data_IF_094392646459
#
_entry.id   IF_094392646459
#
_cell.length_a   1.000
_cell.length_b   1.000
_cell.length_c   1.000
_cell.angle_alpha   90.00
_cell.angle_beta   90.00
_cell.angle_gamma   90.00
#
_symmetry.space_group_name_H-M   'P 1'
#
loop_
_entity.id
_entity.type
_entity.pdbx_description
1 polymer ?
#
# COMPACT_ATOMS: atom_id res chain seq x y z
N UNK A 1 16.13 -7.40 10.03
CA UNK A 1 14.86 -7.33 9.16
C UNK A 1 14.80 -6.09 8.65
N UNK A 2 14.86 -5.40 8.13
CA UNK A 2 13.80 -4.31 7.89
C UNK A 2 12.44 -4.60 7.30
N UNK A 3 11.56 -4.08 7.52
CA UNK A 3 10.03 -4.23 6.99
C UNK A 3 9.22 -2.60 6.60
N UNK A 4 9.07 -2.62 5.21
CA UNK A 4 8.24 -1.78 4.87
C UNK A 4 6.72 -1.85 5.14
N UNK A 5 5.90 -0.94 5.45
CA UNK A 5 4.96 -1.19 5.81
C UNK A 5 3.69 0.01 5.09
N UNK A 6 2.58 -0.20 4.86
CA UNK A 6 1.58 0.71 4.44
C UNK A 6 0.24 0.58 5.45
N UNK A 7 -0.49 1.70 5.37
CA UNK A 7 -1.49 1.67 5.95
C UNK A 7 -2.63 2.87 5.22
N UNK A 8 -4.15 3.35 5.53
CA UNK A 8 -4.73 3.92 4.98
C UNK A 8 -4.87 5.31 6.00
N UNK A 9 -3.90 6.10 5.76
CA UNK A 9 -3.91 7.40 7.01
C UNK A 9 -5.37 8.04 6.78
N UNK A 10 -6.01 8.05 5.61
CA UNK A 10 -6.96 8.84 5.20
C UNK A 10 -7.89 8.31 3.99
N UNK A 11 -8.71 7.75 4.41
CA UNK A 11 -9.56 7.26 3.04
C UNK A 11 -9.89 8.32 1.95
N UNK A 12 -9.84 7.79 0.93
CA UNK A 12 -10.41 9.22 -0.20
C UNK A 12 -12.00 9.56 -0.49
N UNK A 13 -12.05 10.77 -0.13
CA UNK A 13 -13.20 11.65 0.33
C UNK A 13 -13.49 12.55 -0.50
N UNK A 14 -14.20 13.19 -1.08
CA UNK A 14 -14.55 14.56 -1.72
C UNK A 14 -15.72 15.85 -0.64
N UNK A 15 -15.26 15.10 0.56
CA UNK A 15 -15.95 16.14 1.81
C UNK A 15 -17.38 15.81 2.02
N UNK A 16 -18.46 15.32 1.19
CA UNK A 16 -19.42 14.41 1.19
C UNK A 16 -19.75 12.99 1.16
N UNK A 17 -18.96 12.55 0.26
CA UNK A 17 -18.78 10.68 0.10
C UNK A 17 -17.16 10.95 0.60
N UNK A 18 -17.18 9.43 0.78
CA UNK A 18 -16.01 8.57 1.31
C UNK A 18 -16.17 7.42 0.04
N UNK A 19 -14.69 6.91 -0.06
CA UNK A 19 -14.28 5.79 -0.95
C UNK A 19 -14.01 4.86 0.45
N UNK A 20 -14.58 3.67 0.57
CA UNK A 20 -14.09 2.51 1.35
C UNK A 20 -13.36 1.41 1.36
N UNK A 21 -12.48 1.01 1.51
CA UNK A 21 -12.29 -0.51 1.13
C UNK A 21 -11.75 -0.47 -0.80
N UNK A 22 -11.28 0.71 -1.00
CA UNK A 22 -10.99 0.80 -2.48
C UNK A 22 -9.23 0.46 -2.67
N UNK A 23 -8.53 0.92 -1.75
CA UNK A 23 -6.93 0.34 -1.87
C UNK A 23 -6.44 -0.84 -1.67
N UNK A 24 -6.09 -1.27 -2.54
CA UNK A 24 -5.59 -2.95 -2.76
C UNK A 24 -3.84 -2.66 -2.86
N UNK A 25 -2.96 -3.84 -2.37
CA UNK A 25 -1.69 -4.04 -2.59
C UNK A 25 -2.10 -5.31 -3.51
N UNK A 26 -1.02 -5.37 -4.69
CA UNK A 26 -1.02 -6.50 -5.84
C UNK A 26 0.33 -6.97 -5.53
N UNK A 27 0.90 -8.14 -5.20
CA UNK A 27 1.75 -8.75 -5.21
C UNK A 27 2.00 -10.29 -5.43
N UNK A 28 2.55 -10.65 -6.49
CA UNK A 28 2.51 -12.26 -6.56
C UNK A 28 1.51 -13.21 -7.00
N UNK A 29 0.62 -12.06 -7.90
CA UNK A 29 -0.77 -12.51 -8.12
C UNK A 29 -1.87 -12.49 -7.22
N UNK A 30 -1.66 -12.35 -5.68
CA UNK A 30 -2.16 -11.94 -4.82
C UNK A 30 -2.56 -10.25 -4.48
N UNK A 31 -4.18 -10.45 -4.36
CA UNK A 31 -4.38 -9.08 -3.73
C UNK A 31 -4.48 -8.70 -2.47
N UNK A 32 -4.11 -7.99 -1.53
CA UNK A 32 -4.26 -7.49 -0.20
C UNK A 32 -5.02 -6.33 -0.14
N UNK A 33 -6.34 -5.71 1.22
CA UNK A 33 -7.37 -4.77 1.30
C UNK A 33 -5.94 -3.24 2.26
N UNK A 34 -6.03 -2.93 1.69
CA UNK A 34 -4.95 -1.33 2.50
C UNK A 34 -6.14 -1.12 3.50
N UNK A 35 -5.98 -1.02 4.55
CA UNK A 35 -6.71 -0.65 6.42
C UNK A 35 -5.88 0.49 6.16
N UNK A 36 -6.71 0.50 7.89
CA UNK A 36 -5.86 1.68 8.52
C UNK A 36 -5.07 1.25 9.22
N UNK A 37 -5.08 -0.44 9.86
CA UNK A 37 -4.11 -1.01 9.90
C UNK A 37 -2.60 -1.23 9.29
N UNK A 38 -1.48 -1.51 9.84
CA UNK A 38 -0.35 -1.54 9.22
C UNK A 38 -0.60 -3.27 8.65
N UNK A 39 0.03 -2.88 7.09
CA UNK A 39 0.31 -4.20 6.00
C UNK A 39 1.68 -4.07 5.80
N UNK A 40 2.38 -5.13 5.90
CA UNK A 40 3.61 -5.91 5.67
C UNK A 40 3.67 -5.70 4.33
N UNK A 41 4.31 -4.42 3.38
CA UNK A 41 4.87 -4.49 1.63
C UNK A 41 5.64 -5.17 1.34
N UNK A 42 6.94 -5.43 2.04
CA UNK A 42 8.12 -5.73 1.77
C UNK A 42 8.60 -6.22 2.97
N UNK A 43 9.50 -7.25 3.37
CA UNK A 43 10.16 -7.47 4.03
C UNK A 43 11.89 -8.38 3.82
N UNK A 44 13.04 -7.58 4.05
CA UNK A 44 14.35 -8.29 3.42
C UNK A 44 15.19 -8.12 4.66
N UNK A 45 16.11 -9.31 4.13
CA UNK A 45 17.35 -9.13 5.15
C UNK A 45 18.50 -8.85 4.53
N UNK A 46 19.07 -7.53 4.79
CA UNK A 46 20.27 -7.19 4.03
C UNK A 46 21.55 -7.46 4.66
N UNK A 47 22.31 -7.97 4.25
CA UNK A 47 22.95 -8.73 4.19
C UNK A 47 24.59 -7.36 4.19
N UNK A 48 24.48 -6.65 3.23
CA UNK A 48 25.75 -5.13 2.66
C UNK A 48 24.49 -3.92 2.85
N UNK A 49 25.57 -2.76 2.83
CA UNK A 49 25.30 -1.80 2.58
C UNK A 49 24.41 -1.65 0.64
N UNK A 50 23.62 -0.83 0.62
CA UNK A 50 22.86 -0.82 -0.91
C UNK A 50 21.87 0.34 -0.96
N UNK A 51 21.35 0.09 -2.22
CA UNK A 51 20.37 0.41 -2.45
C UNK A 51 19.83 -0.73 -3.04
N UNK A 52 18.36 -0.80 -2.14
CA UNK A 52 16.98 -1.22 -2.62
C UNK A 52 16.05 -0.80 -3.49
N UNK A 53 15.36 -1.42 -4.61
CA UNK A 53 14.48 -0.52 -5.04
C UNK A 53 13.37 -1.27 -4.78
N UNK A 54 12.73 -1.12 -3.77
CA UNK A 54 11.25 -1.27 -3.87
C UNK A 54 9.91 -1.99 -4.60
N UNK A 55 10.19 -0.92 -5.32
CA UNK A 55 8.84 -1.27 -6.34
C UNK A 55 9.38 -1.54 -7.92
N UNK A 56 10.78 -2.05 -7.88
CA UNK A 56 11.21 -3.03 -9.10
C UNK A 56 9.87 -3.63 -9.86
N UNK A 57 9.34 -4.33 -9.60
CA UNK A 57 7.72 -5.24 -10.18
C UNK A 57 6.86 -4.53 -9.98
N UNK A 58 6.44 -3.35 -9.26
CA UNK A 58 5.63 -2.99 -9.50
C UNK A 58 5.03 -2.24 -11.16
N UNK A 59 3.84 -2.09 -11.61
CA UNK A 59 2.88 -1.52 -12.54
C UNK A 59 2.44 -2.44 -13.23
N UNK A 60 1.27 -2.02 -14.20
CA UNK A 60 0.47 -2.77 -15.02
C UNK A 60 1.52 -3.53 -15.91
N UNK A 61 2.48 -3.58 -16.25
CA UNK A 61 2.84 -5.14 -17.51
C UNK A 61 3.24 -6.20 -15.91
N UNK A 62 3.09 -6.11 -14.67
CA UNK A 62 3.57 -6.76 -13.84
C UNK A 62 2.19 -7.62 -13.37
N UNK A 63 0.50 -6.25 -13.11
CA UNK A 63 -0.01 -6.50 -12.53
C UNK A 63 0.35 -6.22 -10.85
N UNK A 64 1.14 -5.87 -10.24
CA UNK A 64 1.56 -5.52 -8.88
C UNK A 64 2.16 -4.21 -8.48
N UNK A 65 2.11 -3.79 -7.32
CA UNK A 65 2.02 -2.43 -6.74
C UNK A 65 0.79 -2.59 -5.99
N UNK A 66 0.11 -0.82 -6.16
CA UNK A 66 -1.16 0.20 -5.81
C UNK A 66 -2.09 0.23 -6.40
N UNK A 67 -3.17 -0.48 -6.11
CA UNK A 67 -4.58 -0.67 -7.08
C UNK A 67 -5.80 0.16 -6.51
N UNK A 68 -6.52 0.84 -7.50
CA UNK A 68 -7.95 1.41 -6.60
C UNK A 68 -8.44 0.24 -7.49
N UNK A 69 -9.77 -0.16 -6.97
CA UNK A 69 -10.92 -0.61 -7.24
C UNK A 69 -12.03 -0.46 -6.88
N UNK A 70 -12.87 0.63 -7.31
CA UNK A 70 -13.95 1.27 -6.89
C UNK A 70 -15.19 0.72 -7.47
N UNK A 71 -15.83 0.07 -6.51
CA UNK A 71 -17.08 -0.64 -7.03
C UNK A 71 -18.03 0.69 -7.42
N UNK A 72 -18.71 -0.13 -7.90
CA UNK A 72 -20.13 0.05 -8.84
C UNK A 72 -21.00 1.29 -7.93
N UNK A 73 -21.08 0.39 -6.57
CA UNK A 73 -22.11 1.36 -5.96
C UNK A 73 -21.50 2.77 -5.55
N UNK A 74 -20.23 3.08 -5.48
CA UNK A 74 -19.41 3.96 -4.72
C UNK A 74 -18.81 5.02 -5.91
N UNK A 75 -19.08 4.80 -7.01
CA UNK A 75 -18.55 5.01 -8.13
C UNK A 75 -19.51 6.48 -8.71
N UNK A 76 -19.18 7.55 -7.67
CA UNK A 76 -19.90 9.22 -7.52
C UNK A 76 -18.58 9.87 -8.45
N UNK A 77 -19.36 10.99 -8.99
CA UNK A 77 -18.61 11.77 -9.73
C UNK A 77 -18.35 12.86 -9.16
N UNK A 78 -16.84 13.11 -8.51
CA UNK A 78 -16.18 14.18 -7.42
C UNK A 78 -15.10 13.96 -7.50
N UNK A 79 -14.01 14.91 -6.82
CA UNK A 79 -12.96 15.12 -6.82
C UNK A 79 -12.16 14.34 -5.93
N UNK A 80 -12.02 13.07 -5.38
CA UNK A 80 -11.42 12.70 -4.17
C UNK A 80 -10.39 12.78 -3.88
N UNK A 81 -10.01 12.67 -2.69
CA UNK A 81 -8.48 13.23 -2.19
C UNK A 81 -8.40 12.26 -0.54
N UNK A 82 -7.10 11.62 -0.09
CA UNK A 82 -7.18 10.88 0.52
C UNK A 82 -5.29 10.61 0.98
N UNK A 83 -4.84 9.80 1.94
CA UNK A 83 -3.05 9.51 2.20
C UNK A 83 -2.98 8.32 2.98
N UNK A 84 -2.51 7.37 1.67
CA UNK A 84 -1.69 6.18 1.89
C UNK A 84 -0.52 6.90 2.48
N UNK A 85 0.12 6.21 3.96
CA UNK A 85 1.01 6.52 4.92
C UNK A 85 2.00 4.71 4.89
N UNK A 86 3.61 5.25 4.23
CA UNK A 86 4.63 4.12 4.40
C UNK A 86 5.10 4.41 5.38
N UNK A 87 5.83 3.25 6.32
CA UNK A 87 6.39 2.96 7.15
C UNK A 87 7.73 2.27 7.31
N UNK A 88 9.22 2.49 7.14
CA UNK A 88 10.08 1.58 7.16
C UNK A 88 10.98 0.92 8.73
N UNK A 89 10.22 -0.26 9.54
CA UNK A 89 10.78 -0.43 10.40
C UNK A 89 11.80 -1.00 10.66
N UNK A 90 13.18 -0.91 11.24
CA UNK A 90 14.08 -2.05 11.38
C UNK A 90 13.34 -2.90 13.23
N UNK A 91 13.45 -4.19 12.57
CA UNK A 91 13.11 -5.15 13.91
C UNK A 91 14.55 -4.69 14.15
N UNK A 92 14.88 -4.44 15.85
CA UNK A 92 16.05 -4.42 16.96
C UNK A 92 16.54 -6.02 16.77
N UNK A 93 17.99 -6.12 16.00
CA UNK A 93 18.34 -7.46 16.19
C UNK A 93 18.58 -7.62 17.78
N UNK A 94 18.10 -8.90 18.04
CA UNK A 94 17.83 -9.12 19.24
C UNK A 94 19.47 -9.67 20.00
N UNK A 95 20.18 -9.21 20.66
CA UNK A 95 21.24 -9.04 21.47
C UNK A 95 21.22 -10.44 21.86
#
# INVERSE_FOLDING_TARGET
>A
PWRLTVKEQQPLTDGTDQLTDVFRFVTNGQEQMITSGEMIIEETELTENGTYVVNQHWGESQNEGIKLTVPVEQQKVGDYQGTLSWQLVSAPGNP
#
